data_IF_442628884041
#
_entry.id   IF_442628884041
#
_cell.length_a   1.000
_cell.length_b   1.000
_cell.length_c   1.000
_cell.angle_alpha   90.00
_cell.angle_beta   90.00
_cell.angle_gamma   90.00
#
_symmetry.space_group_name_H-M   'P 1'
#
loop_
_entity.id
_entity.type
_entity.pdbx_description
1 polymer ?
#
# COMPACT_ATOMS: atom_id res chain seq x y z
N UNK A 1 -3.38 11.79 -16.58
CA UNK A 1 -4.77 11.00 -16.81
C UNK A 1 -4.22 9.80 -16.05
N UNK A 2 -3.77 8.61 -17.69
CA UNK A 2 -4.24 7.52 -16.93
C UNK A 2 -3.38 7.26 -15.91
N UNK A 3 -2.80 7.45 -15.49
CA UNK A 3 -1.85 7.06 -14.06
C UNK A 3 -2.54 7.44 -12.67
N UNK A 4 -3.75 8.42 -12.73
CA UNK A 4 -4.42 8.86 -11.43
C UNK A 4 -6.13 7.48 -12.02
N UNK A 5 -6.40 7.59 -13.20
CA UNK A 5 -7.47 6.83 -12.97
C UNK A 5 -7.28 5.33 -12.89
N UNK A 6 -5.68 4.81 -13.01
CA UNK A 6 -5.18 3.16 -12.35
C UNK A 6 -5.55 3.35 -11.04
N UNK A 7 -4.88 4.74 -10.04
CA UNK A 7 -4.88 5.00 -9.06
C UNK A 7 -6.42 4.55 -8.66
N UNK A 8 -7.24 5.01 -9.26
CA UNK A 8 -8.74 5.07 -8.52
C UNK A 8 -9.37 3.69 -8.68
N UNK A 9 -9.30 3.31 -9.55
CA UNK A 9 -9.08 1.79 -10.11
C UNK A 9 -8.91 0.65 -8.68
N UNK A 10 -7.42 1.01 -8.43
CA UNK A 10 -7.18 -0.03 -7.56
C UNK A 10 -7.65 0.37 -6.24
N UNK A 11 -7.76 1.60 -5.73
CA UNK A 11 -8.52 2.67 -4.46
C UNK A 11 -10.05 1.37 -4.49
N UNK A 12 -10.33 1.87 -5.61
CA UNK A 12 -12.25 1.02 -6.18
C UNK A 12 -12.03 -0.59 -5.45
N UNK A 13 -10.60 -1.20 -5.63
CA UNK A 13 -11.22 -2.29 -5.55
C UNK A 13 -11.17 -2.54 -4.15
N UNK A 14 -9.47 -2.07 -3.31
CA UNK A 14 -9.26 -1.82 -1.83
C UNK A 14 -10.28 -1.60 -1.18
N UNK A 15 -11.48 -0.30 -1.47
CA UNK A 15 -12.20 0.07 -0.74
C UNK A 15 -13.57 -1.19 -0.85
N UNK A 16 -13.97 -1.85 -1.75
CA UNK A 16 -14.71 -3.01 -1.79
C UNK A 16 -14.13 -4.13 -0.51
N UNK A 17 -13.22 -4.24 -0.49
CA UNK A 17 -12.46 -5.24 0.50
C UNK A 17 -13.02 -5.14 1.72
N UNK A 18 -12.51 -3.28 1.80
CA UNK A 18 -12.45 -2.93 3.24
C UNK A 18 -13.71 -3.01 3.67
N UNK A 19 -14.41 -3.13 2.94
CA UNK A 19 -16.21 -2.55 3.30
C UNK A 19 -16.39 -3.96 3.61
N UNK A 20 -16.38 -5.39 2.55
CA UNK A 20 -16.56 -6.59 3.11
C UNK A 20 -15.72 -7.07 4.80
N UNK A 21 -14.84 -5.85 5.04
CA UNK A 21 -13.95 -6.49 6.20
C UNK A 21 -13.00 -7.50 5.54
N UNK A 22 -12.44 -7.56 4.75
CA UNK A 22 -11.50 -8.10 4.03
C UNK A 22 -10.44 -7.26 3.95
N UNK A 23 -8.86 -7.71 4.41
CA UNK A 23 -7.65 -7.22 4.42
C UNK A 23 -6.74 -8.23 3.60
N UNK A 24 -6.15 -7.01 2.31
CA UNK A 24 -5.25 -7.94 1.13
C UNK A 24 -4.19 -8.27 1.48
N UNK A 25 -3.27 -7.47 2.74
CA UNK A 25 -2.13 -8.43 2.94
C UNK A 25 -1.27 -8.50 2.18
N UNK A 26 -0.94 -8.30 0.94
CA UNK A 26 -0.29 -8.80 0.14
C UNK A 26 -0.18 -7.35 -1.21
N UNK A 27 -0.38 -6.71 -1.09
CA UNK A 27 -0.70 -5.31 -1.70
C UNK A 27 0.47 -4.68 -2.86
N UNK A 28 1.05 -5.37 -3.87
CA UNK A 28 2.10 -4.54 -4.50
C UNK A 28 2.01 -4.72 -5.81
N UNK A 29 2.65 -4.29 -6.99
CA UNK A 29 2.55 -3.95 -8.39
C UNK A 29 2.59 -5.08 -8.84
N UNK A 30 3.09 -6.12 -8.61
CA UNK A 30 2.92 -7.45 -9.29
C UNK A 30 1.51 -8.20 -9.00
N UNK A 31 0.82 -7.83 -8.21
CA UNK A 31 -0.31 -8.54 -7.55
C UNK A 31 -1.70 -7.34 -8.39
N UNK A 32 -1.39 -6.13 -9.81
CA UNK A 32 -2.39 -5.56 -10.05
C UNK A 32 -1.92 -5.71 -11.30
N UNK A 33 -2.78 -6.47 -12.14
CA UNK A 33 -3.02 -6.48 -13.47
C UNK A 33 -4.06 -5.62 -14.40
N UNK A 34 -3.53 -5.58 -15.59
CA UNK A 34 -4.48 -5.00 -16.22
C UNK A 34 -4.73 -5.22 -17.79
N UNK A 35 -6.27 -5.34 -17.31
CA UNK A 35 -7.05 -5.72 -18.31
C UNK A 35 -7.90 -4.67 -18.89
N UNK A 36 -7.76 -4.91 -20.95
CA UNK A 36 -8.58 -3.70 -21.43
C UNK A 36 -8.50 -2.14 -20.73
N UNK A 37 -7.34 -2.01 -20.31
CA UNK A 37 -7.18 -0.95 -20.10
C UNK A 37 -7.46 -0.71 -18.37
N UNK A 38 -8.07 -1.39 -17.86
CA UNK A 38 -8.56 -1.25 -16.48
C UNK A 38 -7.54 -2.08 -15.67
N UNK A 39 -7.25 -1.54 -13.83
CA UNK A 39 -6.16 -2.23 -13.17
C UNK A 39 -7.22 -2.91 -12.38
N UNK A 40 -6.91 -4.38 -12.05
CA UNK A 40 -7.69 -5.12 -11.27
C UNK A 40 -6.84 -5.96 -10.61
N UNK A 41 -7.06 -6.08 -9.07
CA UNK A 41 -6.11 -6.54 -8.01
C UNK A 41 -6.41 -8.16 -8.36
N UNK A 42 -5.41 -8.72 -7.76
CA UNK A 42 -5.20 -10.04 -7.79
C UNK A 42 -4.88 -10.62 -6.90
N UNK A 43 -4.61 -12.03 -6.81
CA UNK A 43 -3.94 -13.02 -5.49
C UNK A 43 -4.28 -12.40 -3.73
N UNK A 44 -5.68 -12.54 -3.90
CA UNK A 44 -6.48 -12.79 -2.40
C UNK A 44 -5.92 -13.84 -1.85
N UNK A 45 -4.91 -15.03 -2.05
CA UNK A 45 -4.43 -15.96 -1.23
C UNK A 45 -4.00 -16.09 -0.02
N UNK A 46 -3.63 -14.93 0.57
CA UNK A 46 -3.38 -14.61 1.65
C UNK A 46 -4.34 -13.42 2.62
N UNK A 47 -5.26 -13.07 1.85
CA UNK A 47 -6.25 -11.97 2.21
C UNK A 47 -7.12 -12.59 2.94
N UNK A 48 -7.46 -12.15 4.28
CA UNK A 48 -8.33 -12.40 5.83
C UNK A 48 -9.65 -11.55 5.89
N UNK A 49 -10.45 -12.15 6.07
CA UNK A 49 -11.51 -11.40 6.56
C UNK A 49 -11.14 -11.35 8.67
N UNK A 50 -11.59 -10.08 9.00
CA UNK A 50 -11.22 -9.79 10.09
C UNK A 50 -12.60 -10.20 10.89
N UNK A 51 -13.60 -10.82 10.51
CA UNK A 51 -14.51 -11.49 11.07
C UNK A 51 -14.98 -12.82 11.56
N UNK A 52 -14.00 -13.39 10.55
CA UNK A 52 -14.42 -15.27 10.56
C UNK A 52 -12.68 -15.72 11.08
N UNK A 53 -11.70 -14.48 10.75
CA UNK A 53 -10.30 -15.04 11.44
C UNK A 53 -9.47 -14.14 12.43
N UNK A 54 -9.93 -14.43 13.82
CA UNK A 54 -9.63 -14.13 15.42
C UNK A 54 -8.01 -13.95 15.22
N UNK A 55 -7.11 -14.91 14.33
CA UNK A 55 -5.75 -15.17 14.67
C UNK A 55 -5.09 -14.59 13.17
N UNK A 56 -4.90 -13.70 13.04
CA UNK A 56 -4.41 -13.35 12.07
C UNK A 56 -2.53 -13.41 12.44
N UNK A 57 -1.75 -14.71 11.71
CA UNK A 57 -0.71 -14.79 12.09
C UNK A 57 -0.37 -13.89 11.75
N UNK A 58 0.83 -13.47 12.32
CA UNK A 58 1.62 -12.19 12.03
C UNK A 58 2.76 -12.50 11.45
N UNK A 59 2.53 -13.18 10.24
CA UNK A 59 3.34 -13.35 8.88
C UNK A 59 3.53 -12.00 8.54
N UNK A 60 5.35 -11.97 8.08
CA UNK A 60 5.22 -10.86 7.04
C UNK A 60 5.53 -11.45 5.76
N UNK A 61 4.48 -10.56 5.10
CA UNK A 61 4.22 -11.60 3.94
C UNK A 61 4.37 -9.91 2.79
N UNK A 62 5.00 -10.88 1.56
CA UNK A 62 4.92 -9.55 0.16
C UNK A 62 6.52 -9.11 0.58
N UNK A 63 6.25 -7.88 -0.79
CA UNK A 63 7.32 -7.15 -1.03
C UNK A 63 7.83 -5.94 0.21
N UNK A 64 8.78 -6.36 0.47
CA UNK A 64 8.92 -5.39 1.89
C UNK A 64 9.08 -4.17 1.55
N UNK A 65 9.14 -3.45 0.07
CA UNK A 65 9.15 -1.90 0.09
C UNK A 65 7.34 -1.74 0.28
N UNK A 66 6.85 -2.38 0.21
CA UNK A 66 4.84 -2.12 0.08
C UNK A 66 4.47 -2.56 1.48
N UNK A 67 5.29 -3.36 2.38
CA UNK A 67 5.05 -4.12 3.77
C UNK A 67 5.07 -2.14 4.82
N UNK A 68 3.76 -2.23 5.68
CA UNK A 68 3.94 -1.22 6.61
C UNK A 68 5.22 -1.48 7.28
N UNK A 69 5.87 -0.05 8.07
CA UNK A 69 6.88 -0.31 8.87
C UNK A 69 6.67 -0.86 10.26
N UNK A 70 5.66 -0.71 10.94
CA UNK A 70 4.95 -1.15 12.01
C UNK A 70 5.55 -2.57 12.04
N UNK A 71 4.41 -3.67 10.71
CA UNK A 71 4.77 -4.91 11.08
C UNK A 71 6.35 -5.32 10.77
N UNK A 72 7.30 -4.38 10.13
CA UNK A 72 8.33 -4.66 10.04
C UNK A 72 9.43 -5.01 11.37
N UNK A 73 8.78 -3.30 12.02
CA UNK A 73 9.51 -3.03 13.32
C UNK A 73 9.33 -4.39 14.28
N UNK A 74 7.65 -4.92 14.75
CA UNK A 74 7.43 -5.44 15.42
C UNK A 74 6.31 -6.73 15.46
N UNK A 75 6.62 -8.07 15.69
CA UNK A 75 5.69 -9.12 15.20
C UNK A 75 4.58 -9.31 16.17
N UNK A 76 4.58 -8.54 17.20
CA UNK A 76 3.16 -8.02 17.65
C UNK A 76 2.34 -7.15 17.21
N UNK A 77 2.57 -6.19 16.27
CA UNK A 77 1.64 -5.15 15.65
C UNK A 77 0.71 -6.24 14.91
N UNK A 78 -0.70 -5.76 14.83
CA UNK A 78 -1.19 -6.42 14.19
C UNK A 78 -1.18 -5.88 12.88
N UNK A 79 -1.67 -6.48 11.68
CA UNK A 79 -2.06 -6.08 10.53
C UNK A 79 -3.24 -5.61 10.40
N UNK A 80 -3.83 -4.58 10.07
CA UNK A 80 -4.60 -4.03 10.21
C UNK A 80 -5.25 -3.50 8.57
N UNK A 81 -6.76 -2.56 8.53
CA UNK A 81 -6.78 -1.88 7.21
C UNK A 81 -5.53 -0.42 6.68
N UNK A 82 -5.11 -0.04 7.44
CA UNK A 82 -3.98 1.02 7.28
C UNK A 82 -2.66 0.43 7.54
N UNK A 83 -2.19 -0.99 7.34
CA UNK A 83 -1.31 -1.60 6.65
C UNK A 83 -1.98 -1.80 4.83
N UNK A 84 -3.11 -1.93 4.28
CA UNK A 84 -3.08 -2.14 2.83
C UNK A 84 -3.37 -0.15 2.65
N UNK A 85 -3.55 0.67 3.33
CA UNK A 85 -3.32 2.12 2.69
C UNK A 85 -2.17 2.77 2.83
N UNK A 86 -1.14 1.97 3.59
CA UNK A 86 0.46 1.98 3.60
C UNK A 86 1.06 1.61 2.37
N UNK A 87 0.33 0.25 1.97
CA UNK A 87 0.91 -0.42 0.55
C UNK A 87 0.18 0.68 -0.97
N UNK A 88 -0.66 1.02 -0.59
CA UNK A 88 -1.52 1.41 -1.45
C UNK A 88 -0.46 2.85 -1.84
N UNK A 89 -0.43 3.75 -1.11
CA UNK A 89 0.73 5.06 -0.62
C UNK A 89 2.17 4.08 -1.73
N UNK A 90 2.75 3.61 -1.49
CA UNK A 90 3.69 3.11 -1.76
C UNK A 90 3.56 2.61 -3.65
N UNK A 91 1.98 2.28 -3.64
CA UNK A 91 1.61 1.73 -5.31
C UNK A 91 1.26 3.30 -6.43
N UNK A 92 0.89 4.12 -5.64
CA UNK A 92 0.75 5.40 -6.24
C UNK A 92 1.48 6.27 -6.59
N UNK A 93 2.75 5.80 -5.55
CA UNK A 93 4.32 6.64 -5.98
C UNK A 93 4.69 5.88 -7.08
N UNK A 94 4.56 4.38 -7.07
CA UNK A 94 4.99 3.62 -8.46
C UNK A 94 4.43 4.13 -9.59
N UNK A 95 3.29 4.48 -9.68
CA UNK A 95 2.69 4.89 -10.96
C UNK A 95 2.74 6.46 -10.84
N UNK A 96 3.31 7.01 -10.20
CA UNK A 96 3.85 8.94 -10.32
C UNK A 96 5.08 8.39 -11.05
N UNK A 97 6.20 7.59 -10.22
CA UNK A 97 7.55 7.06 -10.71
C UNK A 97 7.98 6.51 -12.10
N UNK A 98 6.73 5.88 -12.09
CA UNK A 98 7.16 4.73 -13.54
C UNK A 98 8.41 3.19 -13.20
N UNK A 99 8.77 3.50 -11.81
CA UNK A 99 9.62 2.77 -11.02
C UNK A 99 9.07 2.41 -10.60
N UNK A 100 9.61 0.92 -10.03
CA UNK A 100 9.59 -0.16 -8.41
C UNK A 100 10.34 1.11 -7.12
N UNK A 101 9.96 0.89 -6.05
CA UNK A 101 10.06 1.37 -4.95
C UNK A 101 11.00 0.71 -4.53
N UNK A 102 12.05 1.85 -4.28
CA UNK A 102 13.52 1.37 -3.60
C UNK A 102 14.46 0.57 -4.88
N UNK A 103 14.06 0.58 -6.15
CA UNK A 103 15.03 -0.27 -6.88
C UNK A 103 16.55 -0.74 -6.93
N UNK A 104 16.77 0.56 -6.38
CA UNK A 104 18.76 0.68 -5.82
C UNK A 104 19.12 -0.16 -4.74
N UNK A 105 17.78 -0.19 -3.75
CA UNK A 105 18.21 -1.02 -2.51
C UNK A 105 18.56 -2.88 -2.73
N UNK A 106 19.41 -3.62 -2.96
CA UNK A 106 19.48 -5.39 -2.62
C UNK A 106 20.19 -5.64 -1.58
N UNK A 107 20.48 -5.02 -0.69
CA UNK A 107 20.44 -5.25 0.95
C UNK A 107 18.98 -5.01 1.73
N UNK A 108 17.87 -6.53 1.80
CA UNK A 108 16.88 -6.31 2.16
C UNK A 108 16.91 -6.04 3.83
N UNK A 109 18.11 -6.64 4.94
CA UNK A 109 18.36 -6.34 6.29
C UNK A 109 18.11 -4.80 6.15
N UNK A 110 19.37 -3.91 5.05
CA UNK A 110 19.08 -2.46 5.62
C UNK A 110 17.66 -1.84 5.12
N UNK A 111 17.35 -2.16 3.80
CA UNK A 111 16.22 -1.56 3.76
C UNK A 111 15.04 -1.60 4.75
N UNK A 112 15.08 -2.57 5.61
CA UNK A 112 13.62 -2.84 6.24
C UNK A 112 14.23 -1.70 7.70
N UNK A 113 15.58 -1.85 7.89
CA UNK A 113 16.18 -0.72 9.25
C UNK A 113 15.25 0.72 8.58
N UNK A 114 15.70 0.59 7.49
CA UNK A 114 15.72 2.28 6.46
C UNK A 114 14.31 2.47 7.04
N UNK A 115 13.32 1.72 6.35
CA UNK A 115 11.53 1.95 6.30
C UNK A 115 11.24 1.96 7.67
N UNK A 116 12.02 1.15 8.67
CA UNK A 116 11.45 1.37 10.13
C UNK A 116 11.61 3.07 10.61
N UNK A 117 12.65 3.07 10.17
CA UNK A 117 13.61 4.55 10.49
C UNK A 117 12.45 5.78 9.40
N UNK A 118 11.92 5.87 9.13
CA UNK A 118 11.21 6.47 8.06
C UNK A 118 11.16 6.57 6.98
N UNK A 119 12.08 5.70 5.99
CA UNK A 119 12.87 6.20 4.88
C UNK A 119 11.10 5.93 3.77
N UNK A 120 11.48 6.81 3.08
CA UNK A 120 10.23 7.02 1.99
C UNK A 120 11.11 7.26 0.34
N UNK A 121 10.23 6.99 -0.19
CA UNK A 121 11.27 7.52 -1.63
C UNK A 121 10.58 9.25 -1.78
N UNK A 122 11.70 9.50 -3.08
CA UNK A 122 11.69 10.75 -3.13
C UNK A 122 10.42 11.43 -4.23
N UNK A 123 10.05 12.24 -3.71
CA UNK A 123 8.59 13.06 -4.47
C UNK A 123 9.17 12.87 -6.14
N UNK A 124 8.29 12.74 -6.88
CA UNK A 124 8.68 12.82 -8.59
C UNK A 124 8.35 14.08 -9.17
N UNK A 125 9.06 14.56 -9.67
CA UNK A 125 9.13 15.99 -10.28
C UNK A 125 7.50 16.11 -11.15
N UNK A 126 7.13 17.18 -10.85
CA UNK A 126 5.87 17.46 -12.08
C UNK A 126 3.94 16.49 -11.14
N UNK A 127 4.42 15.69 -10.33
CA UNK A 127 3.49 15.37 -9.97
C UNK A 127 2.17 16.01 -9.26
N UNK A 128 0.96 16.38 -9.76
CA UNK A 128 0.17 17.34 -9.25
C UNK A 128 0.30 17.32 -7.66
N UNK A 129 0.14 18.53 -7.20
CA UNK A 129 0.41 18.68 -5.47
C UNK A 129 -0.57 18.34 -4.63
N UNK A 130 -2.13 17.65 -4.99
CA UNK A 130 -2.97 16.72 -4.46
C UNK A 130 -2.85 15.38 -4.22
N UNK A 131 -1.80 15.18 -5.79
CA UNK A 131 -1.89 13.35 -5.71
C UNK A 131 -0.49 13.34 -4.81
N UNK A 132 0.63 14.24 -4.81
CA UNK A 132 1.81 13.84 -3.61
C UNK A 132 1.36 13.89 -2.62
N UNK A 133 0.37 14.92 -2.07
CA UNK A 133 0.17 14.63 -0.36
C UNK A 133 -0.57 13.88 -0.15
N UNK A 134 -1.40 13.21 -1.42
CA UNK A 134 -2.23 12.30 -1.04
C UNK A 134 -1.83 10.93 -0.53
N UNK A 135 -0.71 10.43 -1.37
CA UNK A 135 0.58 9.08 -1.52
C UNK A 135 0.77 9.42 -0.26
N UNK A 136 1.39 10.40 0.05
CA UNK A 136 2.42 10.94 1.51
C UNK A 136 1.75 10.66 2.80
N UNK A 137 0.35 11.32 2.58
CA UNK A 137 -0.85 10.86 3.88
C UNK A 137 -1.00 9.31 3.88
N UNK A 138 -0.99 8.51 3.01
CA UNK A 138 -1.08 6.95 2.93
C UNK A 138 0.41 6.50 3.56
N UNK A 139 1.39 6.68 3.35
CA UNK A 139 2.50 5.82 3.92
C UNK A 139 2.86 6.88 5.20
N UNK A 140 2.46 7.80 6.10
CA UNK A 140 2.93 8.08 7.11
C UNK A 140 3.42 7.11 7.87
N UNK A 141 4.44 7.18 8.44
CA UNK A 141 4.88 5.98 10.36
C UNK A 141 4.16 6.16 11.18
N UNK A 142 3.18 6.47 11.08
CA UNK A 142 2.31 6.91 12.29
C UNK A 142 1.46 6.29 11.63
N UNK A 143 0.65 4.45 11.83
CA UNK A 143 -1.04 4.44 10.75
C UNK A 143 -2.12 4.85 11.24
N UNK A 144 -2.08 5.57 12.54
CA UNK A 144 -3.32 6.64 12.71
C UNK A 144 -3.72 7.72 12.04
N UNK A 145 -2.49 8.34 11.40
CA UNK A 145 -2.48 9.36 10.56
C UNK A 145 -2.67 8.89 9.27
N UNK A 146 -2.21 7.70 8.22
CA UNK A 146 -2.99 7.70 7.43
C UNK A 146 -4.95 7.73 6.79
N UNK A 147 -5.15 8.79 6.44
CA UNK A 147 -6.46 8.25 6.17
C UNK A 147 -7.56 7.13 5.40
N UNK A 148 -8.51 7.56 6.05
CA UNK A 148 -9.14 5.68 5.78
C UNK A 148 -9.08 5.82 4.27
N UNK A 149 -9.85 4.35 3.67
CA UNK A 149 -9.52 4.17 2.19
C UNK A 149 -11.21 4.86 1.59
N UNK A 150 -11.96 5.44 2.15
CA UNK A 150 -12.65 6.29 1.92
C UNK A 150 -12.35 7.50 1.49
N UNK A 151 -11.68 8.32 2.67
CA UNK A 151 -11.19 9.61 2.27
C UNK A 151 -10.09 9.43 1.07
N UNK A 152 -9.01 8.37 1.37
CA UNK A 152 -8.28 8.12 -0.48
C UNK A 152 -9.23 8.46 -1.53
N UNK A 153 -10.65 7.44 -1.74
CA UNK A 153 -11.00 7.43 -2.79
C UNK A 153 -12.06 8.52 -3.08
N UNK A 154 -12.48 9.68 -2.58
CA UNK A 154 -12.90 10.45 -2.24
C UNK A 154 -11.91 11.68 -2.71
N UNK A 155 -10.88 11.39 -2.66
CA UNK A 155 -9.71 12.73 -2.75
C UNK A 155 -8.67 12.57 -4.23
N UNK A 156 -8.91 10.93 -4.68
CA UNK A 156 -8.87 10.50 -5.82
C UNK A 156 -9.60 11.00 -7.06
#
# INVERSE_FOLDING_TARGET
EDKIRLAHQITEGINYLHEENILHRDLHSKNIVIHQGEAKIIDLGIAKSTETETNLHPGVFGMISYIDPKLLESCSYKYDKKSDIYSLGVLMWELSSGCPPFNNNEDLILLRINLICGAREVPIPDTPIEYLNLYKSCWDNIPDLRPSIKQVFNKL
#
